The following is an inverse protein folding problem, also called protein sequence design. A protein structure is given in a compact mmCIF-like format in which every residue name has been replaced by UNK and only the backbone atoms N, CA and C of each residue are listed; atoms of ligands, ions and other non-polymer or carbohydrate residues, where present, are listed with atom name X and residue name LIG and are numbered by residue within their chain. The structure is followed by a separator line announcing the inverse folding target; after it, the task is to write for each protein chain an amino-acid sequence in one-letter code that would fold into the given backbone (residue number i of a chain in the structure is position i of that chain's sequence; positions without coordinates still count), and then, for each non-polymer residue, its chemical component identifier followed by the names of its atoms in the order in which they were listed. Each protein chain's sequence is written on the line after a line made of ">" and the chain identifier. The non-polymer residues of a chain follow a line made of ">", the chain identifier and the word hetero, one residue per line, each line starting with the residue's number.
data_IF_912505617186
#
_entry.id   IF_912505617186
#
_cell.length_a   1.000
_cell.length_b   1.000
_cell.length_c   1.000
_cell.angle_alpha   90.00
_cell.angle_beta   90.00
_cell.angle_gamma   90.00
#
_symmetry.space_group_name_H-M   'P 1'
#
loop_
_entity.id
_entity.type
_entity.pdbx_description
1 polymer ?
#
# COMPACT_ATOMS: atom_id res chain seq x y z
N UNK A 1 16.50 1.26 -6.00
CA UNK A 1 16.76 0.68 -4.76
C UNK A 1 17.31 -0.71 -5.20
N UNK A 2 18.11 -1.13 -4.21
CA UNK A 2 19.08 -2.14 -4.25
C UNK A 2 17.61 -3.27 -3.08
N UNK A 3 17.49 -4.36 -3.66
CA UNK A 3 16.31 -5.38 -3.82
C UNK A 3 16.42 -6.92 -2.93
N UNK A 4 17.99 -6.70 -2.88
CA UNK A 4 18.76 -8.07 -2.11
C UNK A 4 19.04 -7.24 -0.54
N UNK A 5 18.91 -8.34 0.50
CA UNK A 5 19.96 -8.02 1.65
C UNK A 5 19.03 -6.99 2.13
N UNK A 6 17.86 -6.32 2.30
CA UNK A 6 16.86 -5.47 2.75
C UNK A 6 16.50 -6.79 4.21
N UNK A 7 15.35 -5.92 5.21
CA UNK A 7 14.66 -6.39 6.56
C UNK A 7 13.59 -5.55 5.90
N UNK A 8 12.34 -6.34 5.41
CA UNK A 8 11.13 -5.56 5.29
C UNK A 8 10.36 -5.90 5.64
N UNK A 9 9.24 -4.91 6.04
CA UNK A 9 7.68 -4.99 7.00
C UNK A 9 6.96 -4.40 5.74
N UNK A 10 6.12 -5.26 5.79
CA UNK A 10 5.20 -5.00 4.78
C UNK A 10 3.37 -5.21 5.49
N UNK A 11 2.66 -3.99 5.64
CA UNK A 11 1.38 -4.22 5.75
C UNK A 11 0.70 -4.68 4.76
N UNK A 12 -0.13 -5.78 5.73
CA UNK A 12 -1.40 -6.39 4.68
C UNK A 12 -0.47 -7.39 3.22
N UNK A 13 0.52 -8.04 4.02
CA UNK A 13 1.38 -8.57 2.60
C UNK A 13 0.56 -10.37 3.30
N UNK A 14 -0.15 -10.70 3.43
CA UNK A 14 -0.98 -12.14 3.63
C UNK A 14 -1.42 -12.42 2.63
N UNK A 15 -2.37 -11.02 1.50
CA UNK A 15 -2.71 -11.53 0.10
C UNK A 15 -2.70 -10.61 -0.99
N UNK A 16 -3.01 -10.48 -2.06
CA UNK A 16 -2.96 -9.83 -3.02
C UNK A 16 -1.73 -8.96 -3.53
N UNK A 17 -1.48 -7.73 -3.40
CA UNK A 17 -0.42 -6.72 -4.03
C UNK A 17 0.77 -7.11 -2.66
N UNK A 18 0.23 -7.20 -1.31
CA UNK A 18 1.51 -7.38 -0.49
C UNK A 18 1.99 -8.50 -0.36
N UNK A 19 1.30 -9.45 -0.71
CA UNK A 19 2.03 -10.79 -0.55
C UNK A 19 2.53 -10.98 -1.82
N UNK A 20 2.30 -10.31 -3.22
CA UNK A 20 2.88 -10.66 -4.61
C UNK A 20 4.50 -10.21 -4.29
N UNK A 21 4.34 -8.78 -3.69
CA UNK A 21 5.58 -8.02 -3.09
C UNK A 21 6.08 -8.77 -2.49
N UNK A 22 5.66 -9.06 -1.32
CA UNK A 22 6.75 -9.75 -0.44
C UNK A 22 7.17 -11.28 -1.06
N UNK A 23 6.55 -11.95 -1.46
CA UNK A 23 7.32 -13.43 -2.61
C UNK A 23 8.36 -12.77 -2.86
N UNK A 24 8.22 -11.81 -4.03
CA UNK A 24 9.43 -10.78 -5.06
C UNK A 24 10.92 -10.75 -4.11
N UNK A 25 10.35 -9.98 -3.02
CA UNK A 25 11.07 -9.19 -2.24
C UNK A 25 12.00 -10.78 -1.65
N UNK A 26 11.10 -11.69 -1.36
CA UNK A 26 11.90 -13.01 -0.57
C UNK A 26 12.85 -13.53 -1.57
N UNK A 27 12.17 -13.76 -3.27
CA UNK A 27 12.90 -14.31 -4.01
C UNK A 27 14.06 -13.57 -4.21
N UNK A 28 14.74 -12.65 -4.22
CA UNK A 28 15.75 -11.73 -4.22
C UNK A 28 16.76 -11.47 -3.23
N UNK A 29 15.99 -12.48 -1.84
CA UNK A 29 17.26 -12.38 -0.93
C UNK A 29 17.08 -11.65 0.27
N UNK A 30 16.01 -11.09 0.50
CA UNK A 30 15.13 -9.84 1.52
C UNK A 30 14.98 -10.86 2.88
N UNK A 31 15.05 -10.62 3.80
CA UNK A 31 14.58 -10.73 5.04
C UNK A 31 12.44 -10.36 5.08
N UNK A 32 11.80 -10.40 5.02
CA UNK A 32 10.27 -10.31 4.70
C UNK A 32 9.66 -10.48 6.12
N UNK A 33 9.08 -9.26 6.38
CA UNK A 33 7.84 -9.62 7.48
C UNK A 33 6.93 -9.30 7.44
N UNK A 34 5.92 -9.99 6.97
CA UNK A 34 4.25 -9.38 6.62
C UNK A 34 3.56 -9.46 7.94
N UNK A 35 2.58 -8.46 8.17
CA UNK A 35 1.35 -8.24 8.95
C UNK A 35 0.05 -8.09 8.54
N UNK A 36 -0.86 -8.42 9.13
CA UNK A 36 -2.15 -8.28 8.83
C UNK A 36 -2.98 -8.72 9.99
N UNK A 37 -4.69 -8.75 9.70
CA UNK A 37 -5.69 -9.03 10.67
C UNK A 37 -5.81 -10.59 11.04
N UNK A 38 -6.36 -11.14 10.00
CA UNK A 38 -6.32 -12.36 9.69
C UNK A 38 -5.26 -13.72 9.98
N UNK A 39 -4.76 -14.06 11.03
CA UNK A 39 -4.23 -14.93 11.53
C UNK A 39 -4.25 -16.35 10.49
N UNK A 40 -5.40 -16.40 9.95
CA UNK A 40 -5.43 -18.02 9.13
C UNK A 40 -4.52 -17.41 7.46
N UNK A 41 -5.07 -16.60 7.11
CA UNK A 41 -4.06 -16.28 5.92
C UNK A 41 -2.61 -15.61 6.18
N UNK A 42 -2.77 -14.79 7.23
CA UNK A 42 -0.77 -15.13 7.82
C UNK A 42 0.00 -16.58 7.95
N UNK A 43 -0.92 -17.20 8.05
CA UNK A 43 -0.95 -18.64 8.43
C UNK A 43 -0.83 -19.57 6.87
N UNK A 44 -0.94 -19.52 6.31
CA UNK A 44 -1.39 -19.77 4.67
C UNK A 44 -0.29 -19.74 4.12
N UNK A 45 0.54 -18.41 4.08
CA UNK A 45 0.98 -17.59 3.73
C UNK A 45 2.38 -18.22 3.75
N UNK A 46 2.81 -18.41 5.54
CA UNK A 46 3.67 -18.95 6.60
C UNK A 46 4.29 -20.45 5.83
N UNK A 47 2.76 -21.09 5.20
CA UNK A 47 2.89 -22.36 5.38
C UNK A 47 3.98 -22.42 3.08
N UNK A 48 3.27 -21.77 2.82
CA UNK A 48 4.00 -21.68 1.75
C UNK A 48 5.14 -21.20 1.86
N UNK A 49 5.96 -19.99 2.38
CA UNK A 49 7.10 -19.25 2.10
C UNK A 49 7.08 -19.62 4.37
N UNK A 50 7.94 -20.42 4.03
CA UNK A 50 8.52 -20.85 5.56
C UNK A 50 9.14 -19.79 6.19
N UNK A 51 10.47 -19.11 5.30
CA UNK A 51 10.97 -18.23 5.42
C UNK A 51 10.31 -16.77 5.78
N UNK A 52 8.66 -16.33 5.61
CA UNK A 52 7.91 -15.14 6.04
C UNK A 52 8.15 -15.27 7.22
N UNK A 53 8.88 -14.09 8.30
CA UNK A 53 8.19 -13.53 9.60
C UNK A 53 6.38 -13.20 9.94
N UNK A 54 6.13 -13.75 10.32
CA UNK A 54 4.76 -13.27 10.24
C UNK A 54 4.17 -12.14 11.67
N UNK A 55 3.15 -11.65 11.74
CA UNK A 55 2.46 -11.06 12.80
C UNK A 55 1.20 -10.75 12.41
N UNK A 56 0.50 -11.19 13.56
CA UNK A 56 -1.03 -10.48 13.77
C UNK A 56 -1.00 -9.35 14.31
N UNK A 57 -1.83 -7.99 13.42
CA UNK A 57 -1.73 -6.50 13.51
C UNK A 57 -2.80 -6.50 12.96
N UNK A 58 -3.79 -5.39 13.43
CA UNK A 58 -4.79 -4.43 13.03
C UNK A 58 -3.94 -3.10 13.38
N UNK A 59 -3.92 -2.89 11.99
CA UNK A 59 -3.68 -1.20 11.57
C UNK A 59 -4.29 -0.21 11.78
N UNK A 60 -5.94 -0.30 11.91
CA UNK A 60 -6.68 0.40 12.49
C UNK A 60 -6.69 1.04 13.97
N UNK A 61 -5.80 0.24 14.19
CA UNK A 61 -5.74 0.03 16.10
C UNK A 61 -4.38 1.10 16.54
N UNK A 62 -4.35 1.83 17.23
CA UNK A 62 -3.40 2.57 17.45
C UNK A 62 -2.34 1.64 18.32
N UNK A 63 -2.73 1.64 19.35
CA UNK A 63 -1.89 0.38 20.18
C UNK A 63 -1.15 -0.83 19.36
N UNK A 64 -2.10 -1.34 18.41
CA UNK A 64 -1.06 -2.62 17.73
C UNK A 64 -0.59 -2.33 16.50
N UNK A 65 -0.24 -0.90 16.03
CA UNK A 65 0.59 0.05 15.29
C UNK A 65 1.67 0.52 16.40
N UNK A 66 1.90 0.42 17.46
CA UNK A 66 3.26 0.89 18.73
C UNK A 66 3.42 -0.75 18.76
N UNK A 67 2.82 -1.33 19.22
CA UNK A 67 3.36 -2.83 19.62
C UNK A 67 4.04 -3.06 18.34
N UNK A 68 3.46 -3.30 17.05
CA UNK A 68 4.26 -3.51 15.87
C UNK A 68 5.00 -3.23 15.43
N UNK A 69 5.45 -1.81 15.43
CA UNK A 69 6.85 -0.83 16.10
C UNK A 69 7.49 -1.48 16.67
N UNK A 70 7.43 -1.51 18.03
CA UNK A 70 8.51 -1.90 19.14
C UNK A 70 9.01 -3.30 18.86
N UNK A 71 7.84 -4.19 18.53
CA UNK A 71 8.24 -5.82 18.57
C UNK A 71 9.18 -6.30 16.95
N UNK A 72 9.04 -5.06 15.64
CA UNK A 72 9.43 -4.97 14.78
C UNK A 72 11.20 -4.72 14.66
N UNK A 73 11.35 -3.55 15.39
CA UNK A 73 12.89 -2.56 15.79
C UNK A 73 13.19 -3.95 17.13
N UNK A 74 12.77 -4.61 17.37
CA UNK A 74 13.52 -5.37 19.08
C UNK A 74 13.78 -6.51 18.22
N UNK A 75 12.67 -7.27 17.12
CA UNK A 75 13.05 -9.02 16.89
C UNK A 75 14.38 -8.34 15.31
N UNK A 76 14.13 -7.23 14.76
CA UNK A 76 14.62 -7.27 13.24
C UNK A 76 15.31 -6.02 13.58
N UNK A 77 16.69 -5.44 13.98
CA UNK A 77 17.32 -4.35 14.33
C UNK A 77 17.98 -3.78 13.10
N UNK A 78 18.21 -4.59 11.95
CA UNK A 78 18.28 -4.28 10.53
C UNK A 78 17.24 -3.87 9.73
N UNK A 79 16.01 -3.84 10.17
CA UNK A 79 14.90 -3.20 9.23
C UNK A 79 14.90 -1.68 8.67
N UNK A 80 14.93 -1.83 7.37
CA UNK A 80 15.66 -0.97 6.58
C UNK A 80 14.19 -0.24 5.66
N UNK A 81 13.31 -1.21 5.83
CA UNK A 81 12.04 -0.37 4.48
C UNK A 81 10.99 -1.21 5.21
N UNK A 82 10.18 0.36 5.18
CA UNK A 82 8.47 -0.10 5.45
C UNK A 82 8.09 0.19 4.16
N UNK A 83 6.91 -0.96 3.89
CA UNK A 83 5.61 -1.00 3.18
C UNK A 83 4.05 -0.81 3.67
N UNK A 84 3.86 0.45 3.46
CA UNK A 84 2.43 0.59 3.87
C UNK A 84 1.38 0.16 2.79
N UNK A 85 0.93 -1.09 2.92
CA UNK A 85 0.25 -1.98 1.78
C UNK A 85 -0.94 -2.07 2.10
N UNK A 86 -1.27 -2.01 3.31
CA UNK A 86 -2.58 -2.66 3.77
C UNK A 86 -3.94 -1.71 3.76
N UNK A 87 -4.62 -1.74 3.15
CA UNK A 87 -5.59 -1.45 2.62
C UNK A 87 -7.48 -2.23 2.92
N UNK A 88 -8.11 -1.19 2.70
CA UNK A 88 -9.49 -2.01 2.46
C UNK A 88 -10.66 -1.02 1.49
N UNK A 89 -12.00 -1.40 0.54
CA UNK A 89 -12.58 -0.54 -0.04
C UNK A 89 -13.57 -0.96 0.00
N UNK A 90 -14.67 -0.23 0.15
CA UNK A 90 -16.42 -0.28 0.53
C UNK A 90 -16.91 0.26 -0.66
N UNK A 91 -18.10 -0.19 -1.14
CA UNK A 91 -18.88 0.33 -1.90
C UNK A 91 -19.93 1.13 -1.10
N UNK A 92 -20.03 2.61 -1.19
CA UNK A 92 -20.90 3.23 -0.17
C UNK A 92 -21.54 4.36 -1.33
N UNK A 93 -23.06 4.26 -0.70
CA UNK A 93 -24.06 5.14 -1.10
C UNK A 93 -24.53 6.20 -0.28
N UNK A 94 -23.40 7.27 -0.79
CA UNK A 94 -23.77 8.44 0.46
C UNK A 94 -25.08 9.27 0.35
N UNK A 95 -25.94 8.52 -0.31
CA UNK A 95 -27.71 8.91 0.03
C UNK A 95 -28.11 8.10 0.69
N UNK A 96 -27.28 6.93 1.54
CA UNK A 96 -28.30 6.31 1.80
C UNK A 96 -27.70 6.12 3.42
N UNK A 97 -28.44 5.47 4.35
CA UNK A 97 -28.25 5.70 5.98
C UNK A 97 -26.73 4.80 5.98
N UNK A 98 -25.84 5.02 6.30
CA UNK A 98 -24.63 3.97 6.78
C UNK A 98 -23.98 3.91 7.74
N UNK A 99 -23.23 3.21 8.08
CA UNK A 99 -22.81 3.15 9.60
C UNK A 99 -21.62 3.66 9.48
N UNK A 100 -21.23 4.74 10.06
CA UNK A 100 -20.43 5.77 10.09
C UNK A 100 -19.11 4.70 10.53
N UNK A 101 -19.02 4.12 11.58
CA UNK A 101 -17.72 3.51 12.14
C UNK A 101 -17.20 2.86 10.83
N UNK A 102 -17.77 1.92 10.27
CA UNK A 102 -17.15 1.60 8.75
C UNK A 102 -16.24 2.56 7.94
N UNK A 103 -16.84 3.71 7.84
CA UNK A 103 -16.16 4.57 6.89
C UNK A 103 -14.90 5.13 7.69
N UNK A 104 -14.96 5.24 9.17
CA UNK A 104 -14.15 5.81 10.53
C UNK A 104 -13.11 4.79 9.91
N UNK A 105 -13.33 3.37 9.86
CA UNK A 105 -12.38 2.22 10.14
C UNK A 105 -11.17 2.40 8.22
N UNK A 106 -12.30 2.69 7.64
CA UNK A 106 -11.38 2.61 5.74
C UNK A 106 -10.81 3.87 6.10
N UNK A 107 -10.72 4.74 6.33
CA UNK A 107 -9.97 6.19 6.89
C UNK A 107 -8.73 5.80 7.53
N UNK A 108 -9.15 4.77 8.82
CA UNK A 108 -8.19 4.39 9.78
C UNK A 108 -6.74 3.88 9.15
N UNK A 109 -7.61 2.68 8.01
CA UNK A 109 -6.53 1.52 7.55
C UNK A 109 -6.12 1.98 6.18
N UNK A 110 -6.39 2.99 5.60
CA UNK A 110 -6.21 3.58 4.53
C UNK A 110 -5.29 4.71 4.22
N UNK A 111 -5.19 5.77 5.41
CA UNK A 111 -4.76 6.52 5.45
C UNK A 111 -3.59 6.79 6.97
N UNK A 112 -4.73 6.76 7.93
CA UNK A 112 -4.18 7.30 9.68
C UNK A 112 -3.00 6.41 9.54
N UNK A 113 -3.29 4.79 9.38
CA UNK A 113 -1.66 4.00 10.00
C UNK A 113 -0.99 4.15 9.10
N UNK A 114 -0.84 4.46 7.66
CA UNK A 114 0.36 4.66 7.30
C UNK A 114 1.06 6.14 7.60
N UNK A 115 0.18 6.85 7.60
CA UNK A 115 0.93 8.21 8.42
C UNK A 115 1.52 7.75 9.56
N UNK A 116 0.64 7.21 10.90
CA UNK A 116 1.31 6.93 12.14
C UNK A 116 2.39 6.02 12.09
N UNK A 117 2.30 4.88 10.95
CA UNK A 117 3.51 4.18 10.70
C UNK A 117 4.85 4.96 10.27
N UNK A 118 4.78 5.40 9.38
CA UNK A 118 5.85 6.20 8.74
C UNK A 118 6.38 6.84 9.96
N UNK A 119 5.41 7.65 10.47
CA UNK A 119 5.91 8.36 11.84
C UNK A 119 6.73 7.88 13.11
N UNK A 120 6.69 6.18 13.50
CA UNK A 120 7.03 5.67 14.32
C UNK A 120 8.16 5.16 14.11
N UNK A 121 8.32 4.65 12.22
CA UNK A 121 9.38 3.91 12.09
C UNK A 121 10.61 4.95 11.58
N UNK A 122 10.27 6.14 10.66
CA UNK A 122 11.43 7.34 10.64
C UNK A 122 12.43 7.11 11.26
N UNK A 123 12.95 7.32 12.83
CA UNK A 123 13.57 7.91 13.57
C UNK A 123 14.58 6.61 13.76
N UNK A 124 13.96 4.94 13.26
CA UNK A 124 14.79 4.10 12.99
C UNK A 124 15.50 3.60 11.84
N UNK A 125 14.59 3.58 10.74
CA UNK A 125 14.89 4.30 9.36
C UNK A 125 15.96 5.04 9.16
N UNK A 126 16.43 6.11 9.69
CA UNK A 126 17.27 7.12 9.34
C UNK A 126 18.51 7.10 10.10
N UNK A 127 18.88 5.69 10.72
CA UNK A 127 19.69 5.06 11.23
C UNK A 127 20.06 4.19 10.41
N UNK A 128 19.71 3.15 9.60
CA UNK A 128 19.97 2.30 8.47
C UNK A 128 20.31 2.66 7.21
N UNK A 129 20.71 1.76 6.37
CA UNK A 129 21.62 1.89 5.09
C UNK A 129 20.34 1.58 4.15
N UNK A 130 20.54 2.13 3.41
CA UNK A 130 19.60 2.91 2.11
C UNK A 130 18.06 2.46 2.67
N UNK A 131 17.34 3.38 3.68
CA UNK A 131 15.92 2.99 4.10
C UNK A 131 15.14 3.62 3.25
N UNK A 132 14.17 2.82 2.95
CA UNK A 132 12.92 3.68 2.47
C UNK A 132 11.51 3.62 3.24
N UNK A 133 10.56 4.23 2.64
CA UNK A 133 8.57 3.94 3.13
C UNK A 133 8.63 3.68 2.00
N UNK A 134 7.58 2.61 1.51
CA UNK A 134 6.91 2.73 -0.03
C UNK A 134 5.64 2.43 0.63
N UNK A 135 4.98 3.62 -0.26
CA UNK A 135 3.34 4.05 0.22
C UNK A 135 2.55 3.10 -0.98
N UNK A 136 1.68 2.42 -0.58
CA UNK A 136 0.97 1.83 -2.20
C UNK A 136 -0.57 2.79 -1.79
N UNK A 137 -0.39 3.79 -2.82
CA UNK A 137 -1.94 4.79 -3.52
C UNK A 137 -3.18 3.66 -3.96
N UNK A 138 -3.13 4.20 -5.55
CA UNK A 138 -4.17 3.73 -6.26
C UNK A 138 -4.44 4.87 -7.68
N UNK A 139 -4.97 4.66 -8.62
CA UNK A 139 -4.88 5.42 -9.58
C UNK A 139 -6.20 6.76 -9.41
N UNK A 140 -6.91 6.04 -8.57
CA UNK A 140 -8.04 6.42 -7.60
C UNK A 140 -7.92 7.51 -7.23
N UNK A 141 -6.33 8.36 -6.89
CA UNK A 141 -6.06 9.09 -5.96
C UNK A 141 -6.06 10.54 -7.23
N UNK A 142 -6.05 10.16 -8.31
CA UNK A 142 -5.81 10.62 -9.23
C UNK A 142 -7.49 11.59 -10.02
N UNK A 143 -8.28 9.99 -10.61
CA UNK A 143 -9.54 9.99 -10.51
C UNK A 143 -10.58 9.05 -9.87
N UNK A 144 -11.47 9.81 -9.16
CA UNK A 144 -12.25 9.06 -8.27
C UNK A 144 -13.25 8.49 -8.83
N UNK A 145 -13.67 7.17 -8.41
CA UNK A 145 -14.44 6.37 -8.38
C UNK A 145 -16.31 6.42 -7.73
N UNK A 146 -16.96 7.10 -8.50
CA UNK A 146 -17.95 7.89 -7.26
C UNK A 146 -18.55 6.70 -6.51
N UNK A 147 -18.69 5.18 -6.54
CA UNK A 147 -19.66 4.05 -5.86
C UNK A 147 -18.09 3.56 -4.79
N UNK A 148 -16.70 4.28 -5.05
CA UNK A 148 -15.96 3.50 -3.38
C UNK A 148 -15.27 5.19 -3.28
N UNK A 149 -16.25 6.50 -2.69
CA UNK A 149 -15.91 7.58 -2.71
C UNK A 149 -14.94 8.36 -1.61
N UNK A 150 -14.83 7.25 -0.38
CA UNK A 150 -14.61 6.96 1.10
C UNK A 150 -12.97 6.71 0.29
N UNK A 151 -12.51 5.27 -0.38
CA UNK A 151 -11.27 5.12 -0.78
C UNK A 151 -10.60 5.68 -1.61
N UNK A 152 -11.68 6.28 -2.08
CA UNK A 152 -11.04 7.47 -3.32
C UNK A 152 -9.90 8.56 -2.56
N UNK A 153 -10.88 8.90 -1.77
CA UNK A 153 -10.08 10.04 -1.09
C UNK A 153 -9.01 9.55 -0.17
N UNK A 154 -9.67 8.61 0.82
CA UNK A 154 -7.76 7.92 1.46
C UNK A 154 -7.25 7.68 0.79
N UNK A 155 -7.02 7.77 -1.09
CA UNK A 155 -5.71 6.82 -1.70
C UNK A 155 -4.89 8.38 -2.18
N UNK A 156 -6.45 9.46 -2.49
CA UNK A 156 -5.87 11.06 -2.79
C UNK A 156 -5.11 11.41 -1.30
N UNK A 157 -5.70 11.57 -0.36
CA UNK A 157 -4.88 12.01 1.06
C UNK A 157 -3.66 11.51 1.32
N UNK A 158 -3.45 9.97 0.88
CA UNK A 158 -2.17 9.02 1.29
C UNK A 158 -0.84 9.90 -0.01
N UNK A 159 -1.86 9.71 -1.27
CA UNK A 159 -0.43 10.27 -2.41
C UNK A 159 -0.40 11.86 -1.89
N UNK A 160 -1.32 12.89 -1.65
CA UNK A 160 -0.32 13.93 -1.10
C UNK A 160 0.56 14.11 0.12
N UNK A 161 0.44 13.37 1.22
CA UNK A 161 0.91 12.72 1.94
C UNK A 161 2.49 12.16 1.84
N UNK A 162 2.37 11.10 0.51
CA UNK A 162 3.47 11.22 0.47
C UNK A 162 4.31 12.21 -0.28
N UNK A 163 4.29 12.53 -1.23
CA UNK A 163 4.84 13.56 -1.65
C UNK A 163 5.30 15.19 -0.58
N UNK A 164 4.28 14.87 0.49
CA UNK A 164 5.07 16.11 1.04
C UNK A 164 6.09 15.57 1.87
N UNK A 165 6.11 14.04 2.01
CA UNK A 165 6.98 13.24 2.85
C UNK A 165 8.33 13.40 2.23
N UNK A 166 8.14 13.00 0.97
CA UNK A 166 8.92 12.59 -0.14
C UNK A 166 10.31 14.48 0.08
N UNK A 167 9.78 15.36 0.14
CA UNK A 167 10.23 16.35 0.53
C UNK A 167 10.75 16.80 1.27
N UNK A 168 9.80 16.44 2.99
CA UNK A 168 10.42 16.19 4.08
C UNK A 168 11.28 15.47 4.17
N UNK A 169 11.55 14.52 3.87
CA UNK A 169 12.78 13.81 4.32
C UNK A 169 13.73 14.13 3.05
N UNK A 170 13.96 14.51 1.86
CA UNK A 170 15.01 15.14 0.33
C UNK A 170 16.12 15.01 1.40
N UNK A 171 16.78 15.80 2.31
CA UNK A 171 17.97 15.57 3.15
C UNK A 171 18.30 14.90 3.77
N UNK A 172 17.79 13.27 3.96
CA UNK A 172 17.36 12.50 4.98
C UNK A 172 18.30 11.13 3.87
N UNK A 173 18.88 10.14 4.42
CA UNK A 173 18.93 8.87 3.69
C UNK A 173 17.51 8.33 3.57
N UNK A 174 16.03 8.52 3.88
CA UNK A 174 15.17 7.83 3.68
C UNK A 174 14.74 8.14 2.50
N UNK A 175 14.52 7.20 1.56
CA UNK A 175 13.87 7.11 0.04
C UNK A 175 12.11 7.05 0.18
N UNK A 176 11.71 7.86 -0.16
CA UNK A 176 10.01 7.59 0.14
C UNK A 176 9.49 7.49 -1.47
N UNK A 177 8.97 6.17 -1.70
CA UNK A 177 8.62 5.72 -2.78
C UNK A 177 6.66 5.49 -2.93
N UNK A 178 6.65 5.53 -4.20
CA UNK A 178 4.58 5.84 -4.34
C UNK A 178 4.46 4.28 -5.38
N UNK A 179 3.77 3.66 -5.04
CA UNK A 179 3.28 2.29 -5.94
C UNK A 179 2.16 2.86 -6.29
N UNK A 180 1.66 3.00 -7.40
CA UNK A 180 0.52 3.76 -7.86
C UNK A 180 -0.49 2.69 -8.73
N UNK A 181 -1.05 1.60 -7.89
CA UNK A 181 -1.81 0.13 -8.79
C UNK A 181 -2.55 0.94 -9.82
N UNK A 182 -3.42 0.20 -10.92
CA UNK A 182 -4.81 0.40 -11.43
C UNK A 182 -6.04 -0.56 -10.41
N UNK A 183 -6.61 -0.98 -11.23
CA UNK A 183 -7.67 -2.11 -10.82
C UNK A 183 -6.83 -3.22 -10.95
N UNK A 184 -6.13 -4.23 -9.92
CA UNK A 184 -5.53 -5.32 -10.25
C UNK A 184 -6.30 -6.46 -9.47
N UNK A 185 -6.23 -7.52 -10.37
CA UNK A 185 -7.14 -8.86 -10.17
C UNK A 185 -6.64 -9.45 -8.46
N UNK A 186 -7.43 -8.86 -7.63
CA UNK A 186 -7.26 -9.00 -6.24
C UNK A 186 -8.95 -9.23 -5.24
N UNK A 187 -8.78 -10.02 -4.22
CA UNK A 187 -9.94 -9.96 -3.44
C UNK A 187 -10.15 -8.09 -2.63
N UNK A 188 -9.32 -7.33 -3.13
CA UNK A 188 -9.89 -5.80 -2.33
C UNK A 188 -11.64 -5.68 -2.58
N UNK A 189 -12.08 -5.26 -1.27
CA UNK A 189 -13.45 -4.86 -1.61
C UNK A 189 -13.93 -6.35 -1.23
N UNK A 190 -13.73 -7.49 -2.26
CA UNK A 190 -14.50 -8.44 -1.91
C UNK A 190 -14.16 -9.36 -3.09
N UNK A 191 -14.28 -10.77 -2.80
CA UNK A 191 -13.94 -11.63 -3.72
C UNK A 191 -14.34 -11.49 -5.47
N UNK A 192 -13.87 -11.78 -6.35
CA UNK A 192 -14.29 -11.62 -7.56
C UNK A 192 -14.58 -10.53 -8.09
N UNK A 193 -14.42 -9.35 -7.23
CA UNK A 193 -14.48 -7.89 -7.19
C UNK A 193 -13.88 -7.32 -8.66
N UNK A 194 -12.43 -7.38 -8.64
CA UNK A 194 -11.69 -7.00 -9.89
C UNK A 194 -10.69 -7.91 -10.60
N UNK A 195 -11.74 -9.41 -11.04
CA UNK A 195 -11.37 -10.29 -12.24
C UNK A 195 -11.08 -9.54 -13.33
N UNK A 196 -11.49 -8.27 -13.74
CA UNK A 196 -11.45 -7.51 -14.88
C UNK A 196 -10.18 -6.45 -14.92
N UNK A 197 -9.49 -6.55 -13.69
CA UNK A 197 -7.79 -5.81 -13.45
C UNK A 197 -7.12 -6.70 -14.17
N UNK A 198 -5.62 -5.85 -13.71
CA UNK A 198 -4.73 -6.99 -14.31
C UNK A 198 -4.28 -7.65 -13.57
N UNK A 199 -3.53 -8.44 -14.52
CA UNK A 199 -3.04 -10.01 -13.54
C UNK A 199 -1.91 -9.45 -12.56
N UNK A 200 -2.46 -10.30 -11.17
CA UNK A 200 -1.56 -9.75 -10.01
C UNK A 200 -0.09 -9.67 -10.19
N UNK A 201 0.56 -10.81 -10.70
CA UNK A 201 1.95 -10.93 -11.16
C UNK A 201 2.33 -10.17 -12.41
N UNK A 202 1.75 -9.90 -13.31
CA UNK A 202 2.36 -8.77 -14.34
C UNK A 202 2.16 -7.49 -13.77
N UNK A 203 1.13 -7.04 -12.56
CA UNK A 203 1.41 -5.97 -11.61
C UNK A 203 2.71 -6.08 -10.90
N UNK A 204 2.97 -7.11 -10.49
CA UNK A 204 4.26 -7.11 -9.32
C UNK A 204 5.19 -7.13 -9.74
N UNK A 205 5.53 -8.20 -11.21
CA UNK A 205 6.83 -8.14 -11.44
C UNK A 205 7.24 -6.49 -12.44
N UNK A 206 6.10 -5.74 -13.20
CA UNK A 206 6.53 -4.26 -13.50
C UNK A 206 6.63 -3.26 -12.18
N UNK A 207 6.33 -3.71 -10.97
CA UNK A 207 6.67 -2.88 -9.84
C UNK A 207 7.65 -2.96 -9.73
N UNK A 208 8.33 -4.82 -9.19
CA UNK A 208 9.68 -4.99 -8.91
C UNK A 208 10.65 -4.44 -10.21
N UNK A 209 10.79 -4.84 -11.28
CA UNK A 209 11.61 -3.88 -12.15
C UNK A 209 11.80 -2.79 -12.30
N UNK A 210 10.64 -1.72 -11.88
CA UNK A 210 11.41 -0.30 -11.92
C UNK A 210 11.34 0.33 -9.96
N UNK A 211 11.55 -0.22 -9.27
CA UNK A 211 12.11 -0.15 -8.15
C UNK A 211 13.56 -1.08 -8.33
N UNK A 212 13.99 -2.07 -9.22
CA UNK A 212 15.16 -2.01 -9.60
C UNK A 212 15.65 -1.20 -10.35
N UNK A 213 15.18 -0.52 -11.19
CA UNK A 213 15.35 0.75 -11.93
C UNK A 213 16.07 2.35 -10.81
N UNK A 214 15.28 1.68 -9.31
CA UNK A 214 15.07 3.55 -8.30
C UNK A 214 14.15 4.07 -8.77
N UNK A 215 12.77 4.15 -9.58
CA UNK A 215 12.02 4.68 -9.80
C UNK A 215 11.08 4.97 -8.32
N UNK A 216 11.09 6.29 -7.85
CA UNK A 216 10.33 6.49 -6.89
C UNK A 216 8.76 6.65 -6.87
N UNK A 217 8.34 7.10 -8.14
CA UNK A 217 6.52 6.95 -8.61
C UNK A 217 6.44 5.74 -9.87
N UNK A 218 5.75 4.99 -9.00
CA UNK A 218 5.80 3.87 -10.17
C UNK A 218 4.07 3.18 -10.35
N UNK A 219 3.94 3.96 -11.74
CA UNK A 219 2.56 3.56 -11.78
C UNK A 219 2.10 2.85 -13.27
N UNK A 220 1.25 2.00 -13.16
CA UNK A 220 0.89 0.69 -14.54
C UNK A 220 -0.37 1.25 -15.04
N UNK A 221 -0.58 1.29 -16.16
CA UNK A 221 -1.40 1.18 -17.01
C UNK A 221 -2.37 2.24 -16.80
N UNK A 222 -3.73 2.00 -16.75
CA UNK A 222 -4.81 3.52 -16.78
C UNK A 222 -4.30 4.42 -15.41
N UNK A 223 -3.83 3.37 -14.43
CA UNK A 223 -2.96 4.80 -12.68
C UNK A 223 -1.87 5.41 -13.54
N UNK A 224 -1.28 5.08 -14.75
CA UNK A 224 -0.09 5.54 -15.08
C UNK A 224 -0.83 7.15 -16.06
N UNK A 225 -1.81 6.51 -17.01
CA UNK A 225 -2.06 7.37 -17.39
C UNK A 225 -2.34 8.69 -17.06
N UNK A 226 -3.19 8.54 -15.96
CA UNK A 226 -3.88 9.58 -15.19
C UNK A 226 -3.34 10.44 -14.24
N UNK A 227 -2.04 9.81 -13.90
CA UNK A 227 -0.97 10.01 -12.91
C UNK A 227 -0.43 11.56 -13.71
N UNK A 228 -0.30 11.13 -15.14
CA UNK A 228 0.33 12.44 -16.05
C UNK A 228 -0.86 13.05 -16.82
N UNK A 229 -2.04 12.84 -16.52
CA UNK A 229 -3.21 13.54 -17.46
C UNK A 229 -3.27 15.01 -16.27
N UNK A 230 -3.94 15.43 -17.65
CA UNK A 230 -3.77 17.40 -17.35
C UNK A 230 -5.34 17.45 -16.45
N UNK A 231 -5.71 18.47 -16.27
CA UNK A 231 -6.63 18.47 -15.70
C UNK A 231 -8.29 18.33 -16.47
N UNK A 232 -8.32 18.53 -17.57
CA UNK A 232 -9.00 18.55 -18.66
C UNK A 232 -9.51 16.82 -18.93
N UNK A 233 -8.25 16.26 -19.33
CA UNK A 233 -8.20 14.85 -19.52
C UNK A 233 -9.02 14.22 -18.10
N UNK A 234 -8.16 14.64 -16.91
CA UNK A 234 -8.85 14.16 -16.11
C UNK A 234 -10.02 14.14 -15.53
N UNK A 235 -11.03 15.35 -15.94
CA UNK A 235 -12.25 15.55 -15.71
C UNK A 235 -13.01 14.91 -16.90
N UNK A 236 -12.54 14.22 -18.05
CA UNK A 236 -13.15 13.54 -19.28
C UNK A 236 -13.11 12.11 -18.94
N UNK A 237 -12.00 11.81 -18.33
CA UNK A 237 -12.09 10.45 -17.91
C UNK A 237 -12.90 10.14 -16.12
N UNK A 238 -12.76 11.06 -15.71
CA UNK A 238 -13.91 11.22 -14.51
C UNK A 238 -14.84 10.78 -14.76
N UNK A 239 -15.96 11.93 -15.62
CA UNK A 239 -17.06 11.02 -16.59
C UNK A 239 -17.44 9.96 -17.06
N UNK A 240 -16.08 9.28 -17.82
CA UNK A 240 -16.51 7.74 -18.11
C UNK A 240 -16.75 6.71 -17.69
N UNK A 241 -15.52 7.45 -16.58
CA UNK A 241 -15.68 6.30 -15.43
C UNK A 241 -16.62 6.13 -14.35
N UNK A 242 -17.22 7.14 -14.52
CA UNK A 242 -18.70 7.70 -13.77
C UNK A 242 -20.13 7.11 -14.54
N UNK A 243 -19.94 7.06 -15.41
CA UNK A 243 -21.76 6.95 -16.46
C UNK A 243 -22.44 6.20 -16.07
N UNK A 244 -21.59 4.84 -15.62
CA UNK A 244 -22.75 3.66 -15.19
C UNK A 244 -23.52 4.18 -13.89
N UNK A 245 -23.01 5.06 -12.98
CA UNK A 245 -23.09 5.20 -11.25
C UNK A 245 -24.10 7.00 -11.44
N UNK A 246 -25.23 7.14 -12.88
CA UNK A 246 -26.48 7.80 -12.84
C UNK A 246 -27.43 6.86 -12.73
#
# INVERSE_FOLDING_TARGET
>A
MELSSNTILITGGASGIGYALAERFLAAGSEVIICGRRADKLREAKEQHPQFHTRVCNVAKENERIELFEWAISEFPNLNILVNNAGIQRRVNLTENENWAETEKEIEINFCAPVHLSRLFMPHLAQREKPAIINVTSGLSFVPLANVPVYSATKAALHSFTLSLRYQLSETPIEVIEIIPPAVDTDLGGVGLHTFGVPLDEFADYVFARLQQGEIEIAYGTALKSSQASRAELDEIFKSMNQQFR
#
